data_IF_073711456634
#
_entry.id   IF_073711456634
#
_cell.length_a   1.000
_cell.length_b   1.000
_cell.length_c   1.000
_cell.angle_alpha   90.00
_cell.angle_beta   90.00
_cell.angle_gamma   90.00
#
_symmetry.space_group_name_H-M   'P 1'
#
loop_
_entity.id
_entity.type
_entity.pdbx_description
1 polymer ?
#
# COMPACT_ATOMS: atom_id res chain seq x y z
N UNK A 1 18.87 17.61 3.04
CA UNK A 1 20.01 17.59 3.64
C UNK A 1 19.51 18.14 5.62
N UNK A 2 19.75 17.07 6.01
CA UNK A 2 19.83 17.20 7.41
C UNK A 2 21.13 18.53 7.84
N UNK A 3 20.51 19.39 8.90
CA UNK A 3 21.01 21.02 8.71
C UNK A 3 22.10 21.04 9.58
N UNK A 4 23.20 19.72 9.64
CA UNK A 4 23.98 19.76 10.68
C UNK A 4 23.39 19.34 12.02
N UNK A 5 22.29 18.81 12.34
CA UNK A 5 21.98 17.99 13.39
C UNK A 5 22.52 16.56 13.20
N UNK A 6 23.65 16.35 14.35
CA UNK A 6 24.08 14.95 14.25
C UNK A 6 22.85 14.11 14.81
N UNK A 7 21.72 14.22 15.44
CA UNK A 7 20.92 13.51 15.70
C UNK A 7 19.97 12.85 14.64
N UNK A 8 19.48 13.57 13.82
CA UNK A 8 19.45 13.18 12.77
C UNK A 8 20.40 12.16 12.05
N UNK A 9 21.55 12.20 12.20
CA UNK A 9 22.72 11.10 11.32
C UNK A 9 22.80 9.97 11.88
N UNK A 10 22.79 10.14 13.64
CA UNK A 10 22.69 8.96 14.97
C UNK A 10 21.45 7.97 14.35
N UNK A 11 20.10 8.32 14.36
CA UNK A 11 19.19 8.44 14.02
C UNK A 11 19.36 7.06 12.87
N UNK A 12 19.46 7.86 11.47
CA UNK A 12 19.48 7.31 10.28
C UNK A 12 20.68 6.16 10.73
N UNK A 13 21.45 6.24 10.92
CA UNK A 13 22.76 5.11 11.35
C UNK A 13 22.46 3.75 11.92
N UNK A 14 21.40 4.00 13.19
CA UNK A 14 21.14 3.02 14.05
C UNK A 14 19.65 2.40 13.07
N UNK A 15 18.97 3.24 12.65
CA UNK A 15 18.02 2.43 11.58
C UNK A 15 18.62 1.91 10.76
N UNK A 16 19.49 2.05 10.16
CA UNK A 16 20.84 1.00 9.04
C UNK A 16 21.40 -0.22 9.37
N UNK A 17 21.56 0.31 10.89
CA UNK A 17 22.01 -1.09 11.32
C UNK A 17 20.85 -2.24 11.64
N UNK A 18 19.99 -1.97 12.18
CA UNK A 18 18.73 -2.09 12.64
C UNK A 18 17.87 -3.29 11.50
N UNK A 19 17.91 -2.50 10.82
CA UNK A 19 17.12 -2.99 9.25
C UNK A 19 18.09 -4.13 8.23
N UNK A 20 19.49 -2.97 8.09
CA UNK A 20 20.66 -4.15 7.34
C UNK A 20 20.38 -2.90 5.61
N UNK A 21 21.38 -3.57 5.38
CA UNK A 21 21.78 -2.76 3.92
C UNK A 21 20.51 -2.81 3.01
N UNK A 22 20.28 -3.83 3.35
CA UNK A 22 18.81 -3.61 2.27
C UNK A 22 17.40 -3.75 2.68
N UNK A 23 17.65 -3.17 3.89
CA UNK A 23 15.96 -2.98 4.66
C UNK A 23 15.66 -1.90 4.12
N UNK A 24 14.01 -1.82 4.51
CA UNK A 24 13.50 -0.34 3.97
C UNK A 24 13.49 0.41 4.96
N UNK A 25 13.46 1.90 4.88
CA UNK A 25 13.39 3.13 6.09
C UNK A 25 12.21 3.39 5.51
N UNK A 26 11.34 3.78 6.34
CA UNK A 26 9.99 4.72 5.77
C UNK A 26 9.96 6.16 7.07
N UNK A 27 9.65 7.41 7.05
CA UNK A 27 9.56 8.50 8.20
C UNK A 27 8.47 8.67 7.69
N UNK A 28 7.64 8.63 8.82
CA UNK A 28 6.12 9.47 9.51
C UNK A 28 6.15 10.76 9.99
N UNK A 29 5.46 11.71 9.72
CA UNK A 29 5.22 12.50 11.13
C UNK A 29 4.62 12.37 12.35
N UNK A 30 5.38 12.22 13.43
CA UNK A 30 5.07 12.50 14.75
C UNK A 30 3.97 13.46 15.37
N UNK A 31 3.07 13.53 15.94
CA UNK A 31 2.72 14.57 17.00
C UNK A 31 3.22 14.69 17.99
N UNK A 32 4.31 14.12 18.88
CA UNK A 32 5.68 14.46 19.56
C UNK A 32 6.72 15.02 19.32
N UNK A 33 7.18 16.05 19.76
CA UNK A 33 8.51 16.81 19.42
C UNK A 33 9.54 15.44 19.49
N UNK A 34 10.04 14.30 20.04
CA UNK A 34 10.61 13.77 19.79
C UNK A 34 10.61 12.62 18.59
N UNK A 35 12.09 12.59 18.15
CA UNK A 35 12.37 11.19 17.17
C UNK A 35 12.23 10.15 17.70
N UNK A 36 11.23 9.21 17.42
CA UNK A 36 11.94 7.66 17.96
C UNK A 36 11.76 7.13 16.36
N UNK A 37 12.48 5.63 16.55
CA UNK A 37 12.85 4.78 16.06
C UNK A 37 12.33 3.50 16.59
N UNK A 38 11.11 3.20 15.52
CA UNK A 38 10.52 2.43 15.47
C UNK A 38 10.27 0.80 14.40
N UNK A 39 10.95 -0.34 14.45
CA UNK A 39 11.04 -1.34 13.49
C UNK A 39 9.70 -2.65 13.63
N UNK A 40 9.47 -2.39 12.65
CA UNK A 40 7.86 -2.87 12.14
C UNK A 40 8.55 -4.29 11.27
N UNK A 41 7.45 -5.49 10.90
CA UNK A 41 8.09 -6.29 9.98
C UNK A 41 6.62 -5.89 9.16
N UNK A 42 7.06 -5.79 8.11
CA UNK A 42 6.54 -5.32 6.82
C UNK A 42 6.94 -5.88 5.14
N UNK A 43 6.30 -5.36 4.33
CA UNK A 43 6.92 -6.09 2.65
C UNK A 43 6.75 -4.73 2.05
N UNK A 44 7.65 -4.56 0.91
CA UNK A 44 7.98 -3.96 -0.34
C UNK A 44 8.49 -4.55 -1.60
N UNK A 45 7.55 -4.24 -2.47
CA UNK A 45 7.80 -4.18 -3.89
C UNK A 45 7.45 -3.57 -5.00
N UNK A 46 8.02 -3.57 -5.71
CA UNK A 46 8.37 -2.67 -7.14
C UNK A 46 6.86 -2.75 -8.00
N UNK A 47 6.04 -2.42 -7.77
CA UNK A 47 4.47 -2.38 -8.11
C UNK A 47 4.01 -1.32 -7.80
N UNK A 48 3.82 0.19 -8.39
CA UNK A 48 3.33 1.47 -8.32
C UNK A 48 1.40 1.05 -8.17
N UNK A 49 0.73 2.57 -8.06
CA UNK A 49 -0.33 2.46 -8.43
C UNK A 49 -0.69 2.18 -9.74
N UNK A 50 -1.71 1.68 -10.13
CA UNK A 50 -3.08 1.36 -11.47
C UNK A 50 -3.19 2.85 -12.31
N UNK A 51 -3.32 3.66 -11.49
CA UNK A 51 -4.02 5.12 -11.93
C UNK A 51 -3.45 6.24 -10.96
N UNK A 52 -3.57 7.30 -11.32
CA UNK A 52 -2.87 8.85 -10.99
C UNK A 52 -4.26 9.31 -9.92
N UNK A 53 -5.13 8.93 -10.27
CA UNK A 53 -6.33 9.30 -9.25
C UNK A 53 -6.57 8.50 -8.04
N UNK A 54 -5.63 7.41 -7.77
CA UNK A 54 -5.59 7.27 -6.39
C UNK A 54 -4.51 7.87 -5.47
N UNK A 55 -3.67 8.58 -5.57
CA UNK A 55 -3.06 9.96 -5.08
C UNK A 55 -3.75 10.62 -4.06
N UNK A 56 -3.63 10.33 -2.98
CA UNK A 56 -4.00 11.14 -1.65
C UNK A 56 -3.54 11.61 -1.03
N UNK A 57 -1.72 12.09 -1.04
CA UNK A 57 -0.83 13.29 -1.36
C UNK A 57 -0.31 13.86 -2.61
N UNK A 58 -1.04 14.75 -3.15
CA UNK A 58 -0.36 15.59 -4.45
C UNK A 58 0.86 16.26 -4.10
N UNK A 59 1.44 16.43 -2.85
CA UNK A 59 2.80 16.88 -2.95
C UNK A 59 3.92 15.83 -3.00
N UNK A 60 3.65 14.93 -2.40
CA UNK A 60 4.86 13.80 -2.41
C UNK A 60 4.13 12.84 -3.57
N UNK A 61 3.23 12.72 -4.16
CA UNK A 61 2.69 11.83 -5.73
C UNK A 61 2.28 10.60 -4.95
N UNK A 62 1.86 10.05 -3.48
CA UNK A 62 1.81 9.05 -2.40
C UNK A 62 -0.01 8.78 -2.64
N UNK A 63 0.00 7.33 -2.50
CA UNK A 63 -1.33 7.02 -2.28
C UNK A 63 -1.18 6.10 -0.47
N UNK A 64 -1.12 7.27 0.42
CA UNK A 64 -1.88 6.21 1.79
C UNK A 64 -3.05 6.31 2.20
N UNK A 65 -3.09 4.89 2.92
CA UNK A 65 -3.78 4.36 2.65
C UNK A 65 -3.74 3.48 4.63
N UNK A 66 -4.49 4.74 5.61
CA UNK A 66 -4.67 4.52 6.64
C UNK A 66 -5.12 2.86 7.32
N UNK A 67 -4.96 1.82 7.76
CA UNK A 67 -5.47 0.76 8.31
C UNK A 67 -6.15 0.25 7.43
N UNK A 68 -5.93 -0.22 5.98
CA UNK A 68 -6.67 -0.82 4.98
C UNK A 68 -6.88 -1.91 4.93
N UNK A 69 -8.22 -2.89 4.67
CA UNK A 69 -8.21 -3.82 3.88
C UNK A 69 -7.49 -3.94 3.24
N UNK A 70 -6.92 -5.07 2.48
CA UNK A 70 -5.81 -5.91 1.69
C UNK A 70 -6.88 -7.18 1.18
N UNK A 71 -6.92 -6.88 -0.06
CA UNK A 71 -7.74 -7.51 -1.33
C UNK A 71 -6.65 -8.26 -2.11
N UNK A 72 -6.48 -9.48 -2.04
CA UNK A 72 -5.83 -10.75 -2.62
C UNK A 72 -6.54 -11.14 -4.07
N UNK A 73 -6.01 -10.88 -5.43
CA UNK A 73 -6.96 -11.40 -6.36
C UNK A 73 -6.14 -12.22 -7.10
N UNK A 74 -5.49 -13.57 -7.56
CA UNK A 74 -4.56 -14.23 -7.92
C UNK A 74 -4.95 -13.82 -9.85
N UNK A 75 -5.97 -13.64 -10.06
CA UNK A 75 -6.22 -13.44 -11.48
C UNK A 75 -6.47 -11.39 -12.13
N UNK A 76 -6.38 -11.36 -13.57
CA UNK A 76 -7.08 -10.55 -13.39
C UNK A 76 -8.39 -10.14 -13.43
N UNK A 77 -8.24 -8.42 -12.98
CA UNK A 77 -9.84 -7.97 -12.65
C UNK A 77 -10.09 -7.41 -13.67
N UNK A 78 -11.28 -7.26 -14.84
CA UNK A 78 -11.69 -7.15 -15.51
C UNK A 78 -12.93 -5.90 -15.47
N UNK A 79 -13.68 -6.54 -14.72
CA UNK A 79 -14.94 -6.45 -14.23
C UNK A 79 -15.64 -6.53 -12.46
N UNK A 80 -15.97 -5.61 -12.27
CA UNK A 80 -15.99 -5.69 -10.63
C UNK A 80 -17.23 -6.52 -9.84
N UNK A 81 -17.66 -7.31 -10.95
CA UNK A 81 -19.09 -8.25 -10.14
C UNK A 81 -18.76 -9.43 -9.14
N UNK A 82 -16.96 -10.17 -9.47
CA UNK A 82 -16.67 -10.95 -8.31
C UNK A 82 -16.60 -10.20 -7.32
N UNK A 83 -16.34 -8.92 -7.15
CA UNK A 83 -15.84 -7.94 -5.80
C UNK A 83 -16.76 -7.58 -5.46
N UNK A 84 -17.91 -7.35 -6.34
CA UNK A 84 -19.43 -6.41 -5.00
C UNK A 84 -19.68 -7.02 -4.00
N UNK A 85 -19.74 -8.23 -3.77
CA UNK A 85 -20.16 -8.73 -2.00
C UNK A 85 -19.26 -7.90 -0.85
N UNK A 86 -17.55 -7.94 -1.59
CA UNK A 86 -16.71 -7.61 -0.91
C UNK A 86 -16.88 -6.36 -0.62
N UNK A 87 -16.66 -5.87 -1.61
CA UNK A 87 -16.65 -3.86 -1.27
C UNK A 87 -17.82 -3.51 -0.49
N UNK A 88 -19.16 -4.05 -1.15
CA UNK A 88 -20.23 -3.76 -0.25
C UNK A 88 -19.98 -3.73 1.40
N UNK A 89 -19.45 -5.06 1.91
CA UNK A 89 -19.02 -4.96 3.37
C UNK A 89 -18.07 -3.96 3.98
N UNK A 90 -16.87 -3.62 3.04
CA UNK A 90 -15.82 -2.61 3.26
C UNK A 90 -16.52 -1.29 2.75
N UNK A 91 -17.10 -0.88 2.36
CA UNK A 91 -18.09 0.33 2.17
C UNK A 91 -18.78 0.61 3.21
N UNK A 92 -19.34 -0.52 3.90
CA UNK A 92 -20.38 -0.24 5.15
C UNK A 92 -19.13 0.45 6.40
N UNK A 93 -17.83 -0.10 6.37
CA UNK A 93 -17.04 0.31 7.46
C UNK A 93 -16.47 1.45 7.04
N UNK A 94 -16.13 1.74 6.07
CA UNK A 94 -15.92 3.18 5.77
C UNK A 94 -14.50 3.45 5.56
N UNK A 95 -13.68 2.10 6.21
CA UNK A 95 -12.57 2.06 6.12
C UNK A 95 -11.84 1.99 4.55
N UNK A 96 -10.73 2.23 4.27
CA UNK A 96 -10.26 2.23 2.90
C UNK A 96 -9.89 0.53 2.66
N UNK A 97 -9.17 0.45 1.41
CA UNK A 97 -8.57 -0.57 0.76
C UNK A 97 -7.60 -0.75 -0.11
N UNK A 98 -6.75 -1.82 -0.06
CA UNK A 98 -5.93 -2.00 -1.21
C UNK A 98 -5.99 -3.06 -2.16
N UNK A 99 -6.47 -3.02 -3.68
CA UNK A 99 -6.45 -4.33 -4.48
C UNK A 99 -5.28 -4.64 -4.97
N UNK A 100 -4.56 -5.85 -4.33
CA UNK A 100 -3.33 -6.56 -5.07
C UNK A 100 -4.10 -7.60 -6.41
N UNK A 101 -3.74 -7.42 -7.51
CA UNK A 101 -4.37 -8.53 -8.56
C UNK A 101 -3.04 -8.69 -9.61
N UNK A 102 -3.63 -9.49 -9.81
CA UNK A 102 -2.84 -10.10 -11.52
C UNK A 102 -2.48 -8.32 -12.49
N UNK A 103 -3.70 -8.13 -12.38
CA UNK A 103 -4.23 -7.11 -13.48
C UNK A 103 -5.49 -6.23 -12.84
N UNK A 104 -5.36 -4.73 -12.64
CA UNK A 104 -7.20 -4.54 -12.66
C UNK A 104 -7.12 -3.47 -13.83
N UNK A 105 -8.23 -4.01 -15.06
CA UNK A 105 -8.22 -3.03 -16.67
C UNK A 105 -9.70 -3.07 -16.27
N UNK A 106 -10.15 -2.04 -17.60
CA UNK A 106 -11.15 -1.94 -18.18
C UNK A 106 -12.02 -1.19 -17.27
N UNK A 107 -13.14 -1.96 -17.59
CA UNK A 107 -14.19 -1.35 -16.28
C UNK A 107 -14.46 -1.15 -15.02
N UNK A 108 -13.44 -2.14 -14.34
CA UNK A 108 -13.04 -2.66 -12.99
C UNK A 108 -12.13 -1.02 -13.03
N UNK A 109 -11.28 -1.14 -13.69
CA UNK A 109 -10.34 -0.06 -13.29
C UNK A 109 -11.10 1.87 -13.15
N UNK A 110 -11.47 1.68 -14.10
CA UNK A 110 -12.73 2.89 -14.51
C UNK A 110 -13.65 2.93 -13.28
N UNK A 111 -14.10 2.12 -12.86
CA UNK A 111 -15.16 1.58 -11.72
C UNK A 111 -14.07 2.25 -10.40
N UNK A 112 -13.17 1.72 -9.88
CA UNK A 112 -12.73 2.27 -9.11
C UNK A 112 -11.72 3.91 -8.92
N UNK A 113 -11.76 4.38 -9.93
CA UNK A 113 -11.03 5.57 -9.82
C UNK A 113 -12.03 6.18 -9.87
N UNK A 114 -13.75 6.25 -10.43
CA UNK A 114 -14.67 7.36 -10.41
C UNK A 114 -15.19 7.19 -8.85
N UNK A 115 -15.39 6.10 -8.33
CA UNK A 115 -15.73 5.92 -7.15
C UNK A 115 -14.61 6.28 -6.25
N UNK A 116 -13.58 6.03 -6.39
CA UNK A 116 -12.54 7.12 -5.48
C UNK A 116 -12.30 8.43 -5.66
N UNK A 117 -12.52 9.35 -6.78
CA UNK A 117 -12.56 10.85 -7.13
C UNK A 117 -14.31 11.21 -6.36
N UNK A 118 -15.09 10.57 -6.37
CA UNK A 118 -16.78 10.87 -5.96
C UNK A 118 -16.81 10.41 -4.03
N UNK A 119 -15.35 9.90 -3.27
CA UNK A 119 -15.29 9.92 -2.20
C UNK A 119 -16.07 8.78 -1.84
N UNK A 120 -16.46 8.08 -2.69
CA UNK A 120 -17.47 6.65 -2.12
C UNK A 120 -16.49 5.65 -2.02
N UNK A 121 -15.13 5.39 -2.16
CA UNK A 121 -14.45 4.15 -1.85
C UNK A 121 -13.10 4.99 -1.64
N UNK A 122 -12.61 4.72 -0.48
CA UNK A 122 -11.11 4.73 -0.14
C UNK A 122 -10.51 4.05 -0.67
N UNK A 123 -9.45 3.94 -1.99
CA UNK A 123 -9.21 2.83 -2.39
C UNK A 123 -7.81 3.27 -3.10
N UNK A 124 -7.08 2.08 -3.53
CA UNK A 124 -5.96 1.75 -4.71
C UNK A 124 -5.72 0.71 -5.06
N UNK A 125 -5.27 0.23 -6.19
CA UNK A 125 -4.97 -0.53 -6.82
C UNK A 125 -3.71 -0.63 -7.43
N UNK A 126 -2.79 -2.09 -7.47
CA UNK A 126 -1.85 -2.27 -7.66
C UNK A 126 -1.87 -3.37 -7.98
N UNK A 127 -0.72 -3.60 -9.47
CA UNK A 127 -0.19 -4.97 -9.58
C UNK A 127 0.20 -5.91 -8.57
N UNK A 128 -0.24 -7.33 -8.59
CA UNK A 128 1.09 -8.48 -7.57
C UNK A 128 2.32 -8.44 -8.30
N UNK A 129 3.14 -8.62 -7.07
CA UNK A 129 4.52 -8.55 -7.84
C UNK A 129 4.88 -10.29 -8.32
N UNK A 130 5.75 -10.06 -9.01
CA UNK A 130 6.44 -11.57 -9.68
C UNK A 130 5.25 -12.37 -10.59
N UNK A 131 5.49 -12.88 -11.32
CA UNK A 131 4.73 -13.67 -12.46
C UNK A 131 4.80 -14.98 -12.37
N UNK A 132 3.71 -15.87 -12.61
CA UNK A 132 3.73 -17.15 -13.05
C UNK A 132 3.38 -18.29 -11.46
N UNK A 133 4.11 -19.11 -11.08
CA UNK A 133 4.34 -19.17 -10.01
C UNK A 133 4.50 -18.75 -8.85
N UNK A 134 5.94 -17.62 -9.11
CA UNK A 134 6.38 -16.63 -8.22
C UNK A 134 5.41 -15.92 -7.26
N UNK A 135 4.39 -15.22 -8.76
CA UNK A 135 3.54 -14.47 -8.26
C UNK A 135 2.67 -14.78 -7.08
N UNK A 136 2.02 -16.77 -7.58
CA UNK A 136 1.01 -16.84 -6.44
C UNK A 136 1.73 -16.81 -4.91
N UNK A 137 3.49 -17.06 -4.83
CA UNK A 137 4.03 -17.49 -3.65
C UNK A 137 3.69 -16.09 -3.32
N UNK A 138 4.33 -15.16 -3.62
CA UNK A 138 4.18 -13.60 -3.28
C UNK A 138 2.92 -12.97 -2.37
N UNK A 139 1.89 -13.22 -3.50
CA UNK A 139 0.98 -13.13 -2.89
C UNK A 139 0.86 -13.99 -1.58
N UNK A 140 0.52 -15.07 -1.40
CA UNK A 140 0.60 -15.79 -0.39
C UNK A 140 1.40 -14.80 0.75
N UNK A 141 2.63 -14.98 0.78
CA UNK A 141 3.71 -14.24 1.53
C UNK A 141 3.12 -13.11 2.03
N UNK A 142 2.26 -12.37 1.33
CA UNK A 142 1.43 -10.76 1.58
C UNK A 142 0.54 -11.16 2.59
N UNK A 143 -0.32 -12.34 2.48
CA UNK A 143 -1.50 -12.76 3.01
C UNK A 143 -1.10 -12.82 4.26
N UNK A 144 -0.38 -14.13 4.91
CA UNK A 144 0.25 -14.38 6.05
C UNK A 144 1.01 -13.14 6.74
N UNK A 145 1.66 -12.05 5.87
CA UNK A 145 2.18 -11.42 6.72
C UNK A 145 0.72 -10.14 7.39
N UNK A 146 -0.06 -10.13 6.13
CA UNK A 146 -1.25 -9.12 6.50
C UNK A 146 -2.50 -9.57 7.80
N UNK A 147 -1.95 -11.15 8.20
CA UNK A 147 -3.09 -11.45 8.66
C UNK A 147 -4.19 -12.27 8.46
N UNK A 148 -4.18 -12.55 6.89
CA UNK A 148 -5.48 -12.87 6.45
C UNK A 148 -4.76 -14.67 5.86
#
# INVERSE_FOLDING_TARGET
SANSDSTIGDIISEAMDKVGKDGVITVEEAKSADTSLDVVEGMQFDRGYLSPYFVTDQDSMEANLEEPYIILVEKKVSNMKDLLPVLEQIAKTGKPFLLIAEDVEGEALATLVVNKIRGTLKCASVKAPGFGDRRKAMLEDVSILAGG
#
